data_IF_728549667189
#
_entry.id   IF_728549667189
#
_cell.length_a   1.000
_cell.length_b   1.000
_cell.length_c   1.000
_cell.angle_alpha   90.00
_cell.angle_beta   90.00
_cell.angle_gamma   90.00
#
_symmetry.space_group_name_H-M   'P 1'
#
loop_
_entity.id
_entity.type
_entity.pdbx_description
1 polymer ?
#
# COMPACT_ATOMS: atom_id res chain seq x y z
N UNK A 1 -12.04 -30.19 15.86
CA UNK A 1 -10.81 -29.52 16.17
C UNK A 1 -11.07 -27.91 15.33
N UNK A 2 -10.46 -27.19 15.97
CA UNK A 2 -11.32 -25.68 15.86
C UNK A 2 -10.11 -25.23 14.91
N UNK A 3 -10.40 -24.59 13.40
CA UNK A 3 -9.28 -24.11 12.54
C UNK A 3 -9.59 -22.68 13.11
N UNK A 4 -8.43 -22.37 13.31
CA UNK A 4 -7.49 -20.74 13.54
C UNK A 4 -7.82 -20.23 12.14
N UNK A 5 -8.49 -19.65 12.27
CA UNK A 5 -8.75 -18.69 11.15
C UNK A 5 -7.55 -17.75 10.85
N UNK A 6 -6.66 -18.31 10.18
CA UNK A 6 -5.62 -17.76 9.72
C UNK A 6 -6.06 -16.50 8.53
N UNK A 7 -6.63 -15.18 9.08
CA UNK A 7 -6.40 -14.07 7.48
C UNK A 7 -4.76 -14.34 6.89
N UNK A 8 -5.15 -14.90 5.81
CA UNK A 8 -3.84 -14.92 4.78
C UNK A 8 -4.24 -13.98 3.67
N UNK A 9 -3.49 -12.51 3.35
CA UNK A 9 -3.28 -11.98 2.69
C UNK A 9 -1.34 -12.03 2.40
N UNK A 10 -1.30 -12.07 0.61
CA UNK A 10 0.11 -12.24 0.67
C UNK A 10 0.69 -10.98 0.91
N UNK A 11 0.67 -10.04 1.99
CA UNK A 11 1.18 -9.50 2.56
C UNK A 11 1.68 -9.47 3.92
N UNK A 12 2.42 -10.72 4.44
CA UNK A 12 3.72 -10.37 5.25
C UNK A 12 3.15 -10.04 6.42
N UNK A 13 1.82 -10.21 7.12
CA UNK A 13 1.57 -9.87 8.66
C UNK A 13 0.62 -10.99 9.05
N UNK A 14 1.06 -11.72 9.79
CA UNK A 14 0.31 -13.11 10.94
C UNK A 14 -0.35 -12.46 11.80
N UNK A 15 -1.16 -12.38 12.19
CA UNK A 15 -1.47 -11.62 13.78
C UNK A 15 -2.61 -13.15 14.08
N UNK A 16 -1.97 -13.99 15.43
CA UNK A 16 -2.09 -14.61 16.28
C UNK A 16 -3.32 -14.03 17.13
N UNK A 17 -3.56 -12.89 17.52
CA UNK A 17 -4.19 -12.11 18.66
C UNK A 17 -4.64 -11.07 17.85
N UNK A 18 -5.57 -11.12 18.13
CA UNK A 18 -6.54 -10.05 17.40
C UNK A 18 -6.34 -8.32 18.25
N UNK A 19 -6.27 -8.11 19.33
CA UNK A 19 -5.48 -7.11 19.74
C UNK A 19 -4.23 -6.51 19.29
N UNK A 20 -2.94 -7.13 18.72
CA UNK A 20 -2.28 -6.91 18.41
C UNK A 20 -2.44 -6.71 16.63
N UNK A 21 -3.40 -6.86 15.67
CA UNK A 21 -4.10 -6.73 14.41
C UNK A 21 -4.33 -5.23 14.56
N UNK A 22 -5.13 -4.91 15.86
CA UNK A 22 -6.18 -3.84 15.73
C UNK A 22 -4.60 -2.49 16.12
N UNK A 23 -3.47 -3.00 17.20
CA UNK A 23 -2.62 -1.94 17.34
C UNK A 23 -1.66 -1.75 16.32
N UNK A 24 -1.82 -2.82 15.41
CA UNK A 24 -1.24 -2.64 14.44
C UNK A 24 -1.53 -1.70 13.16
N UNK A 25 -3.28 -1.64 13.07
CA UNK A 25 -3.60 -1.18 12.48
C UNK A 25 -4.03 0.76 12.57
N UNK A 26 -3.70 1.07 14.06
CA UNK A 26 -3.25 1.85 14.54
C UNK A 26 -2.22 2.63 14.16
N UNK A 27 -1.05 1.69 14.80
CA UNK A 27 0.44 2.39 14.17
C UNK A 27 0.33 2.68 12.72
N UNK A 28 0.01 2.00 12.14
CA UNK A 28 0.08 2.37 10.61
C UNK A 28 -0.32 3.78 10.86
N UNK A 29 -2.21 3.97 10.85
CA UNK A 29 -2.67 5.09 11.02
C UNK A 29 -2.45 6.11 11.38
N UNK A 30 -1.81 5.86 12.59
CA UNK A 30 -0.84 7.25 13.20
C UNK A 30 0.53 7.70 12.70
N UNK A 31 1.20 6.33 11.62
CA UNK A 31 2.52 6.68 10.96
C UNK A 31 2.06 6.83 9.05
N UNK A 32 1.08 7.11 9.07
CA UNK A 32 0.47 7.62 7.18
C UNK A 32 0.81 9.19 7.12
N UNK A 33 0.98 9.37 6.24
CA UNK A 33 0.91 10.78 5.88
C UNK A 33 1.24 10.78 4.67
N UNK A 34 0.41 12.10 3.87
CA UNK A 34 0.78 12.48 2.75
C UNK A 34 2.22 13.59 2.53
N UNK A 35 2.92 13.84 1.55
CA UNK A 35 3.89 14.66 1.34
C UNK A 35 3.84 15.17 0.21
N UNK A 36 3.66 16.14 -0.56
CA UNK A 36 3.78 16.97 -1.92
C UNK A 36 4.78 16.99 -1.92
N UNK A 37 5.71 16.71 -3.44
CA UNK A 37 6.68 16.94 -4.09
C UNK A 37 6.41 17.33 -5.48
N UNK A 38 7.95 18.04 -5.78
CA UNK A 38 7.60 18.85 -6.77
C UNK A 38 7.56 18.01 -7.86
N UNK A 39 7.03 17.27 -9.46
CA UNK A 39 8.00 16.15 -9.92
C UNK A 39 9.04 16.40 -10.83
N UNK A 40 9.62 17.27 -10.83
CA UNK A 40 10.91 17.70 -11.40
C UNK A 40 12.36 16.79 -9.97
N UNK A 41 11.75 16.66 -9.58
CA UNK A 41 12.61 16.35 -7.86
C UNK A 41 12.36 14.59 -7.30
N UNK A 42 11.48 14.06 -8.66
CA UNK A 42 11.37 13.03 -8.29
C UNK A 42 12.25 11.88 -9.62
N UNK A 43 12.56 10.75 -9.00
CA UNK A 43 13.16 9.83 -10.03
C UNK A 43 12.99 8.64 -9.83
N UNK A 44 12.99 7.78 -10.36
CA UNK A 44 13.03 6.16 -10.09
C UNK A 44 14.30 6.13 -10.12
N UNK A 45 15.15 4.92 -9.35
CA UNK A 45 16.40 4.82 -9.71
C UNK A 45 16.09 3.38 -9.23
N UNK A 46 17.15 2.22 -9.87
CA UNK A 46 16.88 0.41 -9.57
C UNK A 46 17.91 0.66 -8.12
N UNK A 47 17.45 -0.49 -7.16
CA UNK A 47 17.71 -1.07 -6.08
C UNK A 47 18.01 -2.75 -6.63
N UNK A 48 19.60 -3.02 -6.02
CA UNK A 48 19.90 -4.21 -5.79
C UNK A 48 19.74 -4.62 -4.51
N UNK A 49 20.22 -6.17 -4.14
CA UNK A 49 20.59 -6.33 -2.51
C UNK A 49 22.03 -6.25 -2.22
N UNK A 50 22.60 -5.76 -3.15
CA UNK A 50 24.03 -5.92 -3.23
C UNK A 50 24.46 -4.33 -2.91
N UNK A 51 23.55 -3.55 -3.38
CA UNK A 51 23.84 -2.29 -3.43
C UNK A 51 24.34 -1.31 -2.13
N UNK A 52 24.91 -0.69 -2.07
CA UNK A 52 25.48 0.05 -0.69
C UNK A 52 23.90 0.88 -0.05
N UNK A 53 23.23 1.18 -1.03
CA UNK A 53 21.95 1.88 -1.08
C UNK A 53 20.85 0.90 -0.06
N UNK A 54 20.95 -0.03 -0.82
CA UNK A 54 20.13 -1.13 -0.23
C UNK A 54 20.43 -1.12 1.72
N UNK A 55 21.84 -1.18 1.97
CA UNK A 55 22.57 -1.28 3.21
C UNK A 55 21.89 -0.03 3.85
N UNK A 56 22.55 0.78 3.45
CA UNK A 56 22.05 2.26 4.05
C UNK A 56 20.50 2.14 4.47
N UNK A 57 19.50 1.86 3.38
CA UNK A 57 17.85 2.49 3.52
C UNK A 57 17.59 0.81 4.73
N UNK A 58 18.06 -0.25 4.79
CA UNK A 58 17.88 -1.11 6.13
C UNK A 58 18.83 -0.86 7.33
N UNK A 59 19.38 -0.22 7.54
CA UNK A 59 20.14 0.26 8.69
C UNK A 59 19.70 1.64 9.13
N UNK A 60 18.95 2.70 8.25
CA UNK A 60 18.28 3.16 8.30
C UNK A 60 16.89 3.37 9.27
N UNK A 61 16.21 2.04 8.15
CA UNK A 61 14.90 1.57 8.90
C UNK A 61 14.67 0.73 10.20
N UNK A 62 15.90 0.07 10.15
CA UNK A 62 16.08 -0.42 11.54
C UNK A 62 16.38 0.63 13.03
N UNK A 63 17.28 1.51 12.64
CA UNK A 63 16.80 2.52 13.80
C UNK A 63 15.78 3.41 13.71
N UNK A 64 14.77 3.65 13.01
CA UNK A 64 14.04 4.32 13.08
C UNK A 64 12.81 3.29 13.54
N UNK A 65 12.73 2.17 13.95
CA UNK A 65 11.99 1.05 14.05
C UNK A 65 10.97 0.39 12.97
N UNK A 66 11.34 1.07 12.24
CA UNK A 66 10.39 0.24 10.44
C UNK A 66 10.72 -0.95 10.30
N UNK A 67 9.79 -1.14 9.47
CA UNK A 67 9.87 -2.80 8.68
C UNK A 67 10.94 -2.84 7.90
N UNK A 68 11.79 -3.03 7.66
CA UNK A 68 13.17 -3.81 7.13
C UNK A 68 12.87 -4.22 5.88
N UNK A 69 11.44 -5.66 6.33
CA UNK A 69 11.57 -6.18 5.34
C UNK A 69 11.02 -5.87 3.92
N UNK A 70 10.54 -4.45 3.77
CA UNK A 70 10.02 -4.03 2.79
C UNK A 70 11.01 -3.29 1.70
N UNK A 71 12.46 -3.73 2.55
CA UNK A 71 13.63 -3.41 1.63
C UNK A 71 13.39 -4.51 0.79
N UNK A 72 13.61 -5.65 1.41
CA UNK A 72 13.94 -7.13 0.26
C UNK A 72 12.64 -7.27 -0.55
N UNK A 73 11.11 -6.62 0.46
CA UNK A 73 10.08 -6.94 -0.93
C UNK A 73 10.18 -5.95 -2.19
N UNK A 74 10.69 -4.70 -2.14
CA UNK A 74 11.01 -3.51 -3.12
C UNK A 74 11.71 -4.66 -4.12
N UNK A 75 13.04 -4.87 -3.81
CA UNK A 75 14.39 -5.60 -4.70
C UNK A 75 13.56 -6.91 -5.32
N UNK A 76 12.56 -7.91 -4.43
CA UNK A 76 12.28 -8.92 -5.37
C UNK A 76 10.92 -8.29 -6.28
N UNK A 77 10.03 -7.39 -6.12
CA UNK A 77 8.85 -6.98 -6.76
C UNK A 77 8.99 -6.02 -7.61
N UNK A 78 9.34 -4.71 -7.37
CA UNK A 78 9.86 -3.89 -8.30
C UNK A 78 11.31 -3.32 -8.67
N UNK A 79 12.63 -3.90 -7.78
CA UNK A 79 13.92 -3.59 -8.54
C UNK A 79 13.76 -1.85 -8.21
N UNK A 80 12.96 -0.81 -7.69
CA UNK A 80 12.95 0.87 -7.92
C UNK A 80 12.59 1.12 -6.26
N UNK A 81 13.63 2.17 -6.54
CA UNK A 81 13.30 3.77 -4.96
C UNK A 81 12.83 4.18 -5.81
N UNK A 82 11.87 5.26 -5.05
CA UNK A 82 11.94 6.34 -5.17
C UNK A 82 12.85 7.41 -5.11
N UNK A 83 13.38 8.16 -5.64
CA UNK A 83 14.99 9.50 -4.99
C UNK A 83 13.84 10.10 -5.34
N UNK A 84 13.69 11.19 -4.17
CA UNK A 84 13.20 12.16 -3.56
C UNK A 84 14.40 13.34 -2.94
N UNK A 85 14.61 14.02 -3.97
CA UNK A 85 16.39 15.32 -3.85
C UNK A 85 17.48 13.67 -2.81
N UNK A 86 17.78 14.18 -2.11
CA UNK A 86 18.58 13.32 -1.35
C UNK A 86 18.06 11.84 -0.26
N UNK A 87 17.06 11.79 -0.50
CA UNK A 87 16.09 10.68 0.07
C UNK A 87 15.72 9.45 -0.57
N UNK A 88 15.98 8.32 -0.59
CA UNK A 88 14.96 6.97 -1.16
C UNK A 88 14.22 6.67 -0.05
N UNK A 89 13.11 6.24 -1.27
CA UNK A 89 11.71 5.37 -0.62
C UNK A 89 11.63 4.29 -0.95
N UNK A 90 11.54 3.21 -0.74
CA UNK A 90 11.00 2.10 -1.61
C UNK A 90 9.40 2.06 -2.46
N UNK A 91 9.37 1.36 -3.82
CA UNK A 91 8.57 1.67 -4.60
C UNK A 91 7.88 -0.38 -4.80
N UNK A 92 6.27 -0.45 -3.79
CA UNK A 92 5.91 -1.63 -3.52
C UNK A 92 5.22 -2.01 -5.17
N UNK A 93 4.96 -2.90 -4.99
CA UNK A 93 4.31 -4.20 -6.40
C UNK A 93 2.67 -3.58 -6.28
N UNK A 94 2.35 -3.35 -5.42
CA UNK A 94 0.74 -3.32 -5.13
C UNK A 94 -0.32 -2.35 -6.07
N UNK A 95 0.47 -1.53 -7.01
CA UNK A 95 -0.04 -0.82 -8.04
C UNK A 95 -0.22 -1.60 -9.50
N UNK A 96 1.39 -2.08 -9.51
CA UNK A 96 1.64 -2.68 -11.42
C UNK A 96 0.58 -3.97 -11.30
N UNK A 97 0.63 -5.12 -10.17
CA UNK A 97 -0.08 -6.24 -10.50
C UNK A 97 -1.64 -6.56 -10.35
N UNK A 98 -2.32 -5.35 -9.64
CA UNK A 98 -3.73 -5.24 -9.49
C UNK A 98 -4.13 -4.70 -10.70
N UNK A 99 -3.69 -3.56 -10.96
CA UNK A 99 -4.50 -2.76 -12.22
C UNK A 99 -4.10 -3.16 -13.69
N UNK A 100 -3.24 -4.06 -13.82
CA UNK A 100 -2.56 -4.71 -14.93
C UNK A 100 -3.28 -6.14 -15.28
N UNK A 101 -3.72 -7.04 -13.95
CA UNK A 101 -3.15 -8.35 -14.81
C UNK A 101 -4.72 -9.24 -14.32
N UNK A 102 -5.99 -8.72 -13.87
CA UNK A 102 -6.84 -9.91 -13.20
C UNK A 102 -8.35 -9.95 -13.41
N UNK A 103 -8.92 -9.07 -14.15
CA UNK A 103 -10.84 -9.49 -13.78
C UNK A 103 -11.49 -9.32 -15.03
N UNK A 104 -10.80 -9.01 -15.78
CA UNK A 104 -11.71 -8.40 -17.21
C UNK A 104 -13.56 -7.35 -16.97
N UNK A 105 -13.39 -6.46 -15.58
CA UNK A 105 -13.75 -6.06 -14.84
C UNK A 105 -14.54 -4.91 -15.81
N UNK A 106 -15.78 -4.83 -16.40
CA UNK A 106 -15.95 -3.44 -17.00
C UNK A 106 -16.33 -2.08 -16.40
N UNK A 107 -15.34 -0.91 -16.29
CA UNK A 107 -15.48 0.12 -15.52
C UNK A 107 -16.45 1.02 -15.96
N UNK A 108 -17.11 0.65 -16.75
CA UNK A 108 -18.19 1.70 -17.78
C UNK A 108 -19.33 1.57 -16.80
N UNK A 109 -19.72 0.50 -16.88
CA UNK A 109 -21.35 0.27 -15.98
C UNK A 109 -21.31 0.14 -15.32
N UNK A 110 -19.98 -0.29 -13.89
CA UNK A 110 -19.85 0.03 -12.39
C UNK A 110 -19.83 1.09 -12.10
N UNK A 111 -20.30 1.09 -10.86
CA UNK A 111 -19.31 2.13 -9.96
C UNK A 111 -17.78 1.87 -9.20
N UNK A 112 -16.95 2.90 -9.86
CA UNK A 112 -15.89 2.17 -9.49
C UNK A 112 -15.29 3.17 -8.10
N UNK A 113 -14.48 2.41 -6.67
CA UNK A 113 -14.19 2.93 -5.91
C UNK A 113 -12.71 3.07 -5.82
N UNK A 114 -12.29 4.48 -6.18
CA UNK A 114 -10.61 4.62 -5.63
C UNK A 114 -9.87 5.08 -4.93
N UNK A 115 -8.87 4.45 -4.53
CA UNK A 115 -8.35 4.50 -2.85
C UNK A 115 -6.62 4.48 -3.05
N UNK A 116 -6.45 5.26 -1.61
CA UNK A 116 -4.83 5.32 -2.33
C UNK A 116 -4.15 6.50 -2.84
N UNK A 117 -2.96 6.20 -2.94
CA UNK A 117 -2.30 8.12 -3.89
C UNK A 117 -2.10 7.59 -5.07
N UNK A 118 -1.74 6.28 -5.83
CA UNK A 118 -1.74 6.15 -7.19
C UNK A 118 -2.59 6.38 -8.00
N UNK A 119 -4.42 6.27 -7.29
CA UNK A 119 -5.30 6.76 -7.85
C UNK A 119 -5.44 7.97 -7.59
N UNK A 120 -5.58 8.97 -6.44
CA UNK A 120 -5.30 10.65 -6.70
C UNK A 120 -4.15 11.00 -7.85
N UNK A 121 -2.46 10.44 -7.88
CA UNK A 121 -2.30 10.81 -8.76
C UNK A 121 -2.75 10.93 -10.25
N UNK A 122 -3.42 9.73 -10.78
CA UNK A 122 -4.50 9.54 -11.71
C UNK A 122 -5.57 10.60 -11.83
N UNK A 123 -6.17 10.90 -11.08
CA UNK A 123 -7.57 11.53 -10.83
C UNK A 123 -8.09 11.99 -11.82
N UNK A 124 -7.63 12.90 -12.72
CA UNK A 124 -8.02 13.61 -13.79
C UNK A 124 -7.92 12.57 -14.57
N UNK A 125 -7.25 12.03 -15.11
CA UNK A 125 -7.15 11.17 -15.92
C UNK A 125 -7.90 10.25 -15.83
N UNK A 126 -8.54 9.55 -14.75
CA UNK A 126 -9.55 8.58 -14.13
C UNK A 126 -11.08 9.33 -14.78
N UNK A 127 -11.07 10.15 -13.91
CA UNK A 127 -12.25 11.00 -14.01
C UNK A 127 -12.63 11.75 -15.48
N UNK A 128 -11.85 11.63 -16.37
CA UNK A 128 -12.15 12.35 -17.83
C UNK A 128 -12.25 10.68 -18.67
N UNK A 129 -11.86 9.64 -18.46
CA UNK A 129 -12.03 8.43 -19.11
C UNK A 129 -13.30 8.10 -19.54
N UNK A 130 -13.50 8.01 -20.47
CA UNK A 130 -14.79 7.09 -21.53
C UNK A 130 -14.80 5.52 -20.90
N UNK A 131 -13.67 4.76 -20.48
CA UNK A 131 -13.33 3.36 -19.96
C UNK A 131 -14.10 3.72 -18.99
N UNK A 132 -14.45 4.80 -18.01
CA UNK A 132 -14.80 4.26 -16.80
C UNK A 132 -16.30 5.22 -16.35
N UNK A 133 -17.15 4.67 -15.67
CA UNK A 133 -18.24 5.27 -15.73
C UNK A 133 -18.40 5.96 -13.87
N UNK A 134 -19.56 5.85 -13.25
CA UNK A 134 -18.99 6.72 -12.24
C UNK A 134 -17.76 6.32 -11.15
N UNK A 135 -17.50 6.77 -10.54
CA UNK A 135 -16.19 6.85 -10.02
C UNK A 135 -16.52 7.38 -8.73
N UNK A 136 -15.45 6.67 -7.09
CA UNK A 136 -15.55 8.12 -6.08
C UNK A 136 -14.13 7.39 -5.77
N UNK A 137 -13.46 8.76 -5.41
CA UNK A 137 -12.23 8.62 -4.55
C UNK A 137 -12.28 8.56 -3.17
N UNK A 138 -11.80 7.98 -2.49
CA UNK A 138 -11.48 8.12 -0.97
C UNK A 138 -9.98 8.72 -0.45
N UNK A 139 -9.70 9.83 -0.51
CA UNK A 139 -9.00 10.44 -0.28
C UNK A 139 -8.25 10.19 1.65
N UNK A 140 -8.46 9.39 2.40
CA UNK A 140 -7.93 8.94 3.47
C UNK A 140 -7.54 8.08 3.11
N UNK A 141 -5.98 8.40 3.40
CA UNK A 141 -4.68 7.53 3.71
C UNK A 141 -5.26 5.86 4.66
N UNK A 142 -5.95 6.34 5.37
CA UNK A 142 -6.15 5.19 6.27
C UNK A 142 -7.10 4.38 5.99
N UNK A 143 -7.88 4.74 4.95
CA UNK A 143 -9.47 4.29 4.53
C UNK A 143 -9.09 2.71 4.67
N UNK A 144 -7.87 2.21 4.12
CA UNK A 144 -7.46 0.88 4.00
C UNK A 144 -7.83 -0.14 5.35
N UNK A 145 -7.09 0.71 6.65
CA UNK A 145 -6.54 0.58 8.05
C UNK A 145 -8.46 0.71 8.45
N UNK A 146 -9.17 1.76 8.26
CA UNK A 146 -10.26 1.66 8.64
C UNK A 146 -11.34 0.98 8.30
N UNK A 147 -11.16 0.29 6.62
CA UNK A 147 -11.58 -0.90 6.55
C UNK A 147 -11.85 -2.11 7.24
N UNK A 148 -10.70 -2.63 7.43
CA UNK A 148 -10.17 -3.67 8.13
C UNK A 148 -10.81 -3.80 9.72
N UNK A 149 -10.89 -2.53 10.38
CA UNK A 149 -11.46 -1.86 11.33
C UNK A 149 -12.98 -1.91 11.66
N UNK A 150 -13.78 -1.63 10.56
CA UNK A 150 -15.28 -2.04 10.28
C UNK A 150 -15.86 -3.17 10.16
N UNK A 151 -15.04 -4.07 9.47
CA UNK A 151 -14.90 -5.57 8.98
C UNK A 151 -15.01 -6.38 10.44
N UNK A 152 -14.27 -6.27 10.82
CA UNK A 152 -13.87 -6.44 12.31
C UNK A 152 -15.29 -6.17 13.12
N UNK A 153 -15.53 -4.66 13.07
CA UNK A 153 -16.55 -4.64 13.86
C UNK A 153 -18.05 -5.58 13.95
N UNK A 154 -18.29 -5.70 12.20
CA UNK A 154 -18.97 -6.18 11.35
C UNK A 154 -18.99 -8.09 11.97
N UNK A 155 -17.63 -8.47 11.97
CA UNK A 155 -18.04 -9.61 12.20
C UNK A 155 -17.85 -10.01 14.28
N UNK A 156 -18.01 -8.89 14.80
CA UNK A 156 -18.68 -9.11 16.11
C UNK A 156 -19.54 -9.17 16.43
N UNK A 157 -20.60 -8.31 15.95
CA UNK A 157 -22.25 -8.40 15.92
C UNK A 157 -22.80 -9.43 15.22
N UNK A 158 -22.35 -9.75 14.72
CA UNK A 158 -22.35 -11.27 14.02
C UNK A 158 -22.44 -12.59 14.65
N UNK A 159 -21.82 -12.74 15.70
CA UNK A 159 -21.56 -13.61 16.94
C UNK A 159 -22.38 -13.10 18.09
#
# INVERSE_FOLDING_TARGET
MSGTKVFEDSYCGVFTKQDEFLKCLERIGRNSFWERKKSKNLRLVPITDDSRVAEELREKYAEEGLDEGIITDTILNTGLLLKVRNQYYPVRCCAIKSILRERGIDLKTGCVVFIGGGALLLREYLENSEKIGRCVFIEDIRANAKGYGLLYQIQRKGR
#
